data_IF_220887329437
#
_entry.id   IF_220887329437
#
_cell.length_a   1.000
_cell.length_b   1.000
_cell.length_c   1.000
_cell.angle_alpha   90.00
_cell.angle_beta   90.00
_cell.angle_gamma   90.00
#
_symmetry.space_group_name_H-M   'P 1'
#
loop_
_entity.id
_entity.type
_entity.pdbx_description
1 polymer ?
#
# COMPACT_ATOMS: atom_id res chain seq x y z
N UNK A 1 -34.53 -23.73 -3.71
CA UNK A 1 -33.66 -22.84 -2.81
C UNK A 1 -32.46 -23.84 -2.99
N UNK A 2 -31.48 -23.45 -3.54
CA UNK A 2 -30.27 -23.79 -3.69
C UNK A 2 -29.23 -22.77 -4.22
N UNK A 3 -29.99 -21.61 -5.08
CA UNK A 3 -29.01 -20.03 -5.30
C UNK A 3 -28.83 -19.47 -4.30
N UNK A 4 -29.75 -18.94 -3.71
CA UNK A 4 -29.22 -18.39 -2.49
C UNK A 4 -27.71 -18.43 -1.36
N UNK A 5 -27.57 -19.94 -1.48
CA UNK A 5 -26.43 -20.69 -0.46
C UNK A 5 -25.11 -19.64 -0.81
N UNK A 6 -25.11 -19.85 -1.98
CA UNK A 6 -23.77 -19.49 -3.21
C UNK A 6 -23.51 -18.20 -2.88
N UNK A 7 -24.35 -17.20 -3.22
CA UNK A 7 -24.24 -15.93 -2.87
C UNK A 7 -24.57 -15.29 -1.86
N UNK A 8 -24.63 -15.67 -0.98
CA UNK A 8 -25.22 -15.22 1.18
C UNK A 8 -23.69 -15.41 1.33
N UNK A 9 -22.71 -16.77 1.06
CA UNK A 9 -21.06 -17.19 1.18
C UNK A 9 -20.14 -16.10 0.34
N UNK A 10 -20.72 -16.11 -0.87
CA UNK A 10 -19.27 -14.86 -1.68
C UNK A 10 -19.71 -13.61 -0.48
N UNK A 11 -21.11 -13.07 -0.39
CA UNK A 11 -21.15 -11.67 0.17
C UNK A 11 -20.27 -11.69 1.81
N UNK A 12 -20.31 -12.63 2.55
CA UNK A 12 -19.55 -12.87 3.33
C UNK A 12 -18.31 -13.05 3.40
N UNK A 13 -17.74 -13.29 2.76
CA UNK A 13 -16.44 -13.21 1.98
C UNK A 13 -15.69 -12.18 1.70
N UNK A 14 -16.89 -11.39 0.95
CA UNK A 14 -16.16 -10.13 0.51
C UNK A 14 -16.68 -8.98 1.47
N UNK A 15 -17.23 -9.30 2.57
CA UNK A 15 -16.92 -7.90 3.36
C UNK A 15 -16.02 -8.33 4.44
N UNK A 16 -15.73 -10.36 4.68
CA UNK A 16 -14.26 -10.00 5.36
C UNK A 16 -13.42 -9.76 5.22
N UNK A 17 -13.11 -9.81 3.42
CA UNK A 17 -11.77 -9.12 2.82
C UNK A 17 -12.23 -7.77 2.68
N UNK A 18 -12.92 -6.83 2.55
CA UNK A 18 -13.40 -5.63 2.73
C UNK A 18 -12.81 -4.51 4.40
N UNK A 19 -13.08 -5.80 5.01
CA UNK A 19 -13.21 -5.07 6.74
C UNK A 19 -11.58 -5.72 6.81
N UNK A 20 -10.93 -6.70 6.56
CA UNK A 20 -9.49 -6.92 6.97
C UNK A 20 -8.90 -5.87 5.91
N UNK A 21 -8.94 -5.66 4.74
CA UNK A 21 -8.33 -4.60 3.71
C UNK A 21 -8.44 -2.98 4.27
N UNK A 22 -9.70 -2.44 5.08
CA UNK A 22 -9.86 -1.56 5.87
C UNK A 22 -8.38 -1.46 6.76
N UNK A 23 -8.42 -2.64 7.34
CA UNK A 23 -7.15 -2.13 8.71
C UNK A 23 -5.99 -2.67 7.99
N UNK A 24 -5.69 -3.16 7.28
CA UNK A 24 -4.25 -2.80 6.10
C UNK A 24 -4.27 -1.85 5.28
N UNK A 25 -5.33 -0.91 4.84
CA UNK A 25 -5.14 0.51 4.79
C UNK A 25 -4.53 1.64 5.74
N UNK A 26 -5.38 1.33 6.98
CA UNK A 26 -5.03 2.37 8.27
C UNK A 26 -3.87 1.88 8.71
N UNK A 27 -3.14 0.71 8.44
CA UNK A 27 -1.93 0.35 9.09
C UNK A 27 -0.49 0.95 7.96
N UNK A 28 -0.60 0.85 6.78
CA UNK A 28 -0.05 1.52 5.49
C UNK A 28 0.02 3.09 5.90
N UNK A 29 -0.98 3.31 5.80
CA UNK A 29 -1.41 5.02 5.96
C UNK A 29 -0.86 5.39 6.89
N UNK A 30 -0.89 4.65 8.30
CA UNK A 30 0.13 4.81 9.81
C UNK A 30 1.57 4.82 9.44
N UNK A 31 2.11 3.53 9.04
CA UNK A 31 3.31 3.52 8.45
C UNK A 31 3.78 4.43 7.54
N UNK A 32 2.89 4.94 6.58
CA UNK A 32 3.89 6.31 5.92
C UNK A 32 3.71 7.22 6.47
N UNK A 33 3.56 7.66 7.87
CA UNK A 33 3.40 8.56 8.45
C UNK A 33 4.54 8.52 9.89
N UNK A 34 4.55 7.24 9.96
CA UNK A 34 5.64 7.21 11.17
C UNK A 34 7.39 7.28 10.46
N UNK A 35 6.76 6.55 9.12
CA UNK A 35 8.56 7.01 8.01
C UNK A 35 8.56 8.02 7.47
N UNK A 36 7.41 9.16 7.49
CA UNK A 36 7.48 10.40 6.97
C UNK A 36 7.44 10.22 5.30
N UNK A 37 7.19 9.65 4.52
CA UNK A 37 7.08 9.07 3.33
C UNK A 37 6.83 10.35 2.06
N UNK A 38 6.04 11.06 3.15
CA UNK A 38 5.24 12.64 2.25
C UNK A 38 6.49 13.14 1.85
N UNK A 39 7.34 13.41 3.33
CA UNK A 39 8.57 14.69 3.48
C UNK A 39 9.37 14.32 2.48
N UNK A 40 9.99 13.02 2.54
CA UNK A 40 10.76 12.02 2.05
C UNK A 40 10.52 12.49 0.39
N UNK A 41 9.69 12.10 -0.34
CA UNK A 41 9.12 12.16 -1.64
C UNK A 41 8.96 13.94 -2.01
N UNK A 42 8.55 14.76 -0.97
CA UNK A 42 8.72 16.19 -1.33
C UNK A 42 10.14 16.98 -1.10
N UNK A 43 10.78 16.17 -0.53
CA UNK A 43 12.40 16.52 -0.54
C UNK A 43 12.95 16.45 -2.32
N UNK A 44 12.44 15.14 -2.28
CA UNK A 44 13.30 14.87 -3.98
C UNK A 44 12.22 15.82 -5.02
N UNK A 45 11.23 17.06 -4.78
CA UNK A 45 11.03 17.15 -5.74
C UNK A 45 9.45 16.56 -6.45
N UNK A 46 8.65 15.74 -5.51
CA UNK A 46 7.33 14.93 -5.83
C UNK A 46 7.32 13.50 -6.49
N UNK A 47 8.41 13.70 -6.78
CA UNK A 47 8.55 12.34 -7.30
C UNK A 47 9.61 11.07 -7.06
N UNK A 48 10.16 10.16 -6.45
CA UNK A 48 11.09 9.43 -6.28
C UNK A 48 11.15 8.01 -6.34
N UNK A 49 12.15 6.98 -7.10
CA UNK A 49 12.25 5.83 -6.85
C UNK A 49 12.10 4.99 -5.72
N UNK A 50 11.95 3.81 -5.92
CA UNK A 50 11.59 2.96 -4.59
C UNK A 50 12.98 2.73 -4.26
N UNK A 51 14.01 2.70 -4.71
CA UNK A 51 15.83 2.53 -4.01
C UNK A 51 16.10 3.54 -3.59
N UNK A 52 15.65 4.76 -4.17
CA UNK A 52 16.10 6.22 -3.41
C UNK A 52 15.41 6.18 -2.02
N UNK A 53 14.16 5.85 -1.92
CA UNK A 53 13.25 5.75 -0.92
C UNK A 53 13.72 5.44 0.01
N UNK A 54 14.10 4.23 0.03
CA UNK A 54 14.78 3.50 0.85
C UNK A 54 15.99 3.80 1.53
N UNK A 55 17.12 4.28 0.68
CA UNK A 55 18.19 5.04 1.01
C UNK A 55 18.07 5.97 1.70
N UNK A 56 16.82 6.98 1.32
CA UNK A 56 16.33 8.16 2.22
C UNK A 56 15.88 7.56 3.26
N UNK A 57 15.07 6.71 3.67
CA UNK A 57 14.78 6.03 4.88
C UNK A 57 15.53 5.05 5.63
N UNK A 58 16.66 5.47 5.23
CA UNK A 58 18.14 4.67 6.17
C UNK A 58 17.44 3.03 6.06
N UNK A 59 16.67 2.46 5.05
CA UNK A 59 16.16 1.25 5.22
C UNK A 59 17.11 0.21 4.65
N UNK A 60 17.12 -1.02 5.42
CA UNK A 60 18.26 -2.44 4.78
C UNK A 60 17.61 -2.68 3.43
N UNK A 61 18.83 -3.42 3.18
CA UNK A 61 17.70 -3.65 1.16
C UNK A 61 16.95 -4.45 1.71
N UNK A 62 17.09 -5.73 2.49
CA UNK A 62 15.74 -6.79 2.87
C UNK A 62 14.33 -6.19 2.87
N UNK A 63 14.52 -5.12 3.68
CA UNK A 63 12.85 -4.22 3.78
C UNK A 63 12.67 -3.61 2.10
N UNK A 64 13.05 -3.52 1.37
CA UNK A 64 12.80 -3.22 0.35
C UNK A 64 11.25 -3.82 -0.80
N UNK A 65 11.15 -4.78 -0.57
CA UNK A 65 10.24 -5.76 -0.96
C UNK A 65 8.99 -5.51 -0.18
N UNK A 66 9.29 -5.24 1.33
CA UNK A 66 8.40 -4.79 2.16
C UNK A 66 7.88 -3.49 1.89
N UNK A 67 8.93 -2.49 2.11
CA UNK A 67 8.36 -1.40 1.36
C UNK A 67 7.61 -1.09 0.08
N UNK A 68 8.05 -1.71 -1.01
CA UNK A 68 7.28 -2.10 -2.20
C UNK A 68 5.81 -2.67 -2.36
N UNK A 69 5.36 -3.12 -1.15
CA UNK A 69 3.95 -3.70 -0.59
C UNK A 69 3.27 -2.81 -0.39
N UNK A 70 4.06 -2.04 0.67
CA UNK A 70 3.54 -0.77 1.59
C UNK A 70 3.25 0.09 0.37
N UNK A 71 4.14 0.73 -0.75
CA UNK A 71 4.10 1.67 -1.45
C UNK A 71 2.81 1.21 -2.37
N UNK A 72 2.72 0.40 -2.88
CA UNK A 72 1.39 -0.16 -3.60
C UNK A 72 -0.03 -0.55 -3.01
N UNK A 73 0.26 -0.40 -1.31
CA UNK A 73 -1.13 -0.35 -1.12
C UNK A 73 -1.62 0.76 -0.74
N UNK A 74 -0.86 1.80 -0.47
CA UNK A 74 -0.80 3.38 -0.40
C UNK A 74 -1.44 3.85 -1.71
N UNK A 75 -0.91 3.27 -2.75
CA UNK A 75 -1.57 3.41 -4.44
C UNK A 75 -2.59 2.83 -4.70
N UNK A 76 -2.85 1.62 -4.48
CA UNK A 76 -4.29 1.48 -4.32
C UNK A 76 -5.53 2.11 -3.55
N UNK A 77 -4.56 2.84 -2.60
CA UNK A 77 -5.66 3.60 -1.49
C UNK A 77 -5.64 4.93 -2.10
N UNK A 78 -5.18 5.39 -3.36
CA UNK A 78 -5.19 6.45 -3.82
C UNK A 78 -4.41 7.62 -3.29
N UNK A 79 -3.60 7.13 -2.44
CA UNK A 79 -2.61 8.33 -1.53
C UNK A 79 -1.82 8.49 -1.85
N UNK A 80 -1.00 7.84 -3.08
CA UNK A 80 0.35 8.51 -3.60
C UNK A 80 0.10 7.52 -5.18
N UNK A 81 0.93 7.86 -6.23
CA UNK A 81 0.95 6.91 -7.56
C UNK A 81 1.93 6.75 -7.43
N UNK A 82 2.16 5.28 -7.88
CA UNK A 82 3.20 4.78 -8.29
C UNK A 82 2.91 5.06 -10.00
N UNK A 83 4.22 5.72 -10.80
CA UNK A 83 4.65 5.55 -11.92
C UNK A 83 5.19 4.00 -12.42
N UNK A 84 4.76 3.33 -13.21
CA UNK A 84 5.52 2.40 -13.47
C UNK A 84 6.71 2.70 -14.84
N UNK A 85 7.35 2.02 -14.82
CA UNK A 85 8.65 2.72 -15.57
C UNK A 85 8.36 2.26 -17.05
N UNK A 86 7.52 2.69 -18.05
CA UNK A 86 8.00 2.25 -18.97
C UNK A 86 9.63 2.37 -19.75
N UNK A 87 10.28 1.80 -20.09
CA UNK A 87 11.61 1.18 -20.50
C UNK A 87 11.73 -0.15 -20.78
#
# INVERSE_FOLDING_TARGET
>A
MALANSDGQLNAQVDLYRNAFAVIKGMALKSALDLRIADAIDHHGGAITLAQLAADLTLHPSKIPCLRRLMRTLAISGVFTVRGGAQ
#
